data_IF_726803074861
#
_entry.id   IF_726803074861
#
_cell.length_a   1.000
_cell.length_b   1.000
_cell.length_c   1.000
_cell.angle_alpha   90.00
_cell.angle_beta   90.00
_cell.angle_gamma   90.00
#
_symmetry.space_group_name_H-M   'P 1'
#
loop_
_entity.id
_entity.type
_entity.pdbx_description
1 polymer ?
#
# COMPACT_ATOMS: atom_id res chain seq x y z
N UNK A 1 54.14 112.61 79.75
CA UNK A 1 53.26 111.75 80.30
C UNK A 1 54.86 111.67 81.76
N UNK A 2 54.12 111.63 82.79
CA UNK A 2 54.85 111.30 84.15
C UNK A 2 55.75 110.74 83.90
N UNK A 3 57.14 111.08 84.49
CA UNK A 3 57.92 111.08 85.48
C UNK A 3 58.30 111.44 86.24
N UNK A 4 57.41 111.52 87.42
CA UNK A 4 57.14 110.20 88.36
C UNK A 4 58.24 110.45 89.30
N UNK A 5 57.61 111.24 90.24
CA UNK A 5 58.20 111.88 91.50
C UNK A 5 58.51 110.38 92.85
N UNK A 6 59.52 109.69 92.11
CA UNK A 6 60.08 109.17 93.60
C UNK A 6 61.27 109.80 93.99
N UNK A 7 61.40 110.49 94.74
CA UNK A 7 62.64 110.95 95.65
C UNK A 7 62.08 109.60 96.44
N UNK A 8 63.48 108.44 96.06
CA UNK A 8 63.47 107.40 96.81
C UNK A 8 63.75 107.99 98.55
N UNK A 9 63.46 108.22 99.34
CA UNK A 9 63.57 108.59 100.62
C UNK A 9 64.69 107.50 100.88
N UNK A 10 65.87 108.09 101.15
CA UNK A 10 66.97 107.45 101.91
C UNK A 10 66.71 106.86 103.02
N UNK A 11 66.01 105.79 103.51
CA UNK A 11 66.00 105.48 104.74
C UNK A 11 67.09 106.18 105.63
N UNK A 12 66.53 107.18 106.59
CA UNK A 12 67.08 107.41 107.95
C UNK A 12 67.02 106.39 108.68
N UNK A 13 68.02 105.39 108.65
CA UNK A 13 68.11 104.12 109.53
C UNK A 13 67.93 104.78 111.00
N UNK A 14 67.05 103.87 111.59
CA UNK A 14 66.52 104.40 113.00
C UNK A 14 68.23 104.92 114.24
N UNK A 15 68.16 105.99 114.31
CA UNK A 15 69.27 106.47 115.48
C UNK A 15 69.91 106.16 116.32
N UNK A 16 71.26 105.65 116.27
CA UNK A 16 71.55 104.62 116.66
C UNK A 16 71.98 104.44 118.98
N UNK A 17 71.91 103.91 118.74
CA UNK A 17 71.25 103.26 120.71
C UNK A 17 72.14 104.33 120.95
N UNK A 18 71.95 104.20 122.55
CA UNK A 18 72.84 104.63 123.58
C UNK A 18 73.01 104.15 124.84
N UNK A 19 74.58 104.46 124.72
CA UNK A 19 75.26 103.60 125.45
C UNK A 19 75.55 104.96 127.44
N UNK A 20 75.73 104.36 128.42
CA UNK A 20 76.72 105.44 129.45
C UNK A 20 77.55 106.44 128.83
N UNK A 21 76.77 107.47 128.56
CA UNK A 21 77.86 108.31 127.56
C UNK A 21 78.14 108.68 126.59
N UNK A 22 76.89 107.88 125.18
CA UNK A 22 76.99 108.54 123.83
C UNK A 22 76.69 107.31 123.10
N UNK A 23 76.18 107.53 121.68
CA UNK A 23 76.09 106.72 120.96
C UNK A 23 77.06 105.47 121.27
N UNK A 24 76.02 104.20 120.39
CA UNK A 24 76.74 102.93 120.07
C UNK A 24 77.70 102.79 119.25
N UNK A 25 79.41 103.21 119.67
CA UNK A 25 80.18 103.23 118.78
C UNK A 25 80.17 102.25 117.48
N UNK A 26 79.52 101.27 117.85
CA UNK A 26 80.15 100.11 116.74
C UNK A 26 79.05 100.37 116.07
N UNK A 27 77.81 100.39 116.00
CA UNK A 27 76.53 101.18 115.14
C UNK A 27 77.06 102.17 114.68
N UNK A 28 78.03 103.01 115.18
CA UNK A 28 78.21 104.63 114.48
C UNK A 28 79.04 104.23 113.11
N UNK A 29 80.43 103.25 113.65
CA UNK A 29 81.36 102.87 112.51
C UNK A 29 80.91 102.48 111.97
N UNK A 30 80.30 101.11 111.88
CA UNK A 30 79.30 100.26 110.81
C UNK A 30 78.57 101.71 109.81
N UNK A 31 77.80 102.04 110.59
CA UNK A 31 77.26 103.32 109.30
C UNK A 31 78.33 104.50 108.53
N UNK A 32 79.16 104.35 109.38
CA UNK A 32 79.87 105.11 108.79
C UNK A 32 80.86 104.53 107.21
N UNK A 33 81.22 103.33 107.64
CA UNK A 33 81.50 102.36 106.96
C UNK A 33 80.50 101.80 105.67
N UNK A 34 79.56 102.28 105.73
CA UNK A 34 78.19 101.75 104.99
C UNK A 34 77.95 103.22 104.21
N UNK A 35 78.09 104.40 104.26
CA UNK A 35 78.08 105.74 103.87
C UNK A 35 79.40 105.89 102.93
N UNK A 36 80.50 105.31 103.10
CA UNK A 36 81.68 105.15 102.40
C UNK A 36 81.43 104.25 101.39
N UNK A 37 80.86 103.09 101.50
CA UNK A 37 80.81 102.30 100.48
C UNK A 37 79.64 102.77 99.40
N UNK A 38 78.41 103.46 100.14
CA UNK A 38 77.53 103.72 99.29
C UNK A 38 78.06 105.30 98.53
N UNK A 39 79.07 105.93 98.66
CA UNK A 39 79.55 106.83 98.17
C UNK A 39 80.89 106.75 96.98
N UNK A 40 81.47 105.62 97.29
CA UNK A 40 81.94 104.82 96.65
C UNK A 40 81.57 104.22 95.51
N UNK A 41 80.35 103.72 95.52
CA UNK A 41 79.11 103.12 94.51
C UNK A 41 78.99 104.39 93.98
N UNK A 42 78.30 105.34 94.87
CA UNK A 42 77.79 106.64 93.89
C UNK A 42 78.98 107.09 92.80
N UNK A 43 79.79 107.27 93.28
CA UNK A 43 81.05 107.86 92.56
C UNK A 43 81.69 107.20 91.24
N UNK A 44 81.44 105.67 91.67
CA UNK A 44 81.36 104.84 90.34
C UNK A 44 80.50 104.92 89.93
N UNK A 45 79.34 105.00 89.67
CA UNK A 45 77.96 105.16 89.04
C UNK A 45 78.44 106.79 88.23
N UNK A 46 78.57 107.67 89.04
CA UNK A 46 78.43 109.00 88.13
C UNK A 46 79.70 108.79 87.13
N UNK A 47 81.07 108.75 87.37
CA UNK A 47 82.19 108.07 86.45
C UNK A 47 81.81 107.03 85.39
N UNK A 48 81.09 106.22 85.64
CA UNK A 48 80.44 105.55 84.54
C UNK A 48 79.61 106.01 83.36
N UNK A 49 78.42 106.76 84.22
CA UNK A 49 77.72 107.54 83.57
C UNK A 49 78.10 108.77 82.72
N UNK A 50 79.31 109.55 83.34
CA UNK A 50 80.41 110.61 82.81
C UNK A 50 80.87 109.48 81.38
N UNK A 51 81.59 108.62 81.14
CA UNK A 51 82.12 107.66 80.69
C UNK A 51 80.88 107.41 79.55
N UNK A 52 79.58 107.04 79.61
CA UNK A 52 78.76 106.80 78.70
C UNK A 52 78.19 108.13 77.70
N UNK A 53 78.21 109.33 78.86
CA UNK A 53 77.64 110.73 78.10
C UNK A 53 78.84 110.78 77.29
N UNK A 54 80.30 110.66 77.17
CA UNK A 54 81.45 110.97 76.77
C UNK A 54 81.46 110.18 75.59
N UNK A 55 80.89 108.69 75.55
CA UNK A 55 80.70 108.06 74.39
C UNK A 55 79.84 108.38 73.67
N UNK A 56 78.85 108.79 73.91
CA UNK A 56 77.48 109.03 72.84
C UNK A 56 77.59 110.44 72.55
N UNK A 57 77.94 111.31 72.98
CA UNK A 57 78.77 112.10 72.68
C UNK A 57 79.73 112.33 71.06
N UNK A 58 80.95 111.64 71.68
CA UNK A 58 81.19 110.93 70.30
C UNK A 58 80.56 110.17 69.53
N UNK A 59 79.71 109.38 69.62
CA UNK A 59 78.54 108.93 68.46
C UNK A 59 78.00 109.75 67.59
N UNK A 60 77.37 110.75 68.86
CA UNK A 60 76.90 112.28 67.64
C UNK A 60 77.31 112.92 67.06
N UNK A 61 78.47 113.18 67.21
CA UNK A 61 79.59 114.02 66.28
C UNK A 61 80.04 113.00 65.04
N UNK A 62 80.13 111.95 65.20
CA UNK A 62 80.21 111.08 63.83
C UNK A 62 79.05 110.87 62.94
N UNK A 63 78.09 110.86 63.92
CA UNK A 63 76.66 110.70 62.64
C UNK A 63 76.27 112.20 62.27
N UNK A 64 76.54 113.58 62.84
CA UNK A 64 76.69 114.41 62.64
C UNK A 64 77.56 115.32 61.15
N UNK A 65 78.63 114.46 61.73
CA UNK A 65 79.52 114.46 60.00
C UNK A 65 79.64 113.66 59.21
N UNK A 66 78.88 112.49 59.13
CA UNK A 66 78.41 111.71 57.97
C UNK A 66 77.06 112.37 57.56
N UNK A 67 75.92 112.85 58.43
CA UNK A 67 74.84 113.68 57.81
C UNK A 67 75.28 114.46 56.60
N UNK A 68 76.30 115.28 57.52
CA UNK A 68 76.54 116.63 56.49
C UNK A 68 77.73 116.53 55.35
N UNK A 69 78.20 115.44 55.26
CA UNK A 69 78.95 114.63 54.34
C UNK A 69 77.81 114.25 53.25
N UNK A 70 76.86 113.70 53.53
CA UNK A 70 75.71 112.97 52.80
C UNK A 70 74.60 114.29 52.55
N UNK A 71 74.39 114.98 53.15
CA UNK A 71 73.96 116.11 52.77
C UNK A 71 74.98 117.45 51.68
N UNK A 72 76.13 117.37 52.02
CA UNK A 72 77.03 117.95 50.74
C UNK A 72 77.02 117.14 49.44
N UNK A 73 76.87 115.68 49.64
CA UNK A 73 76.71 114.71 48.49
C UNK A 73 75.52 115.11 47.77
N UNK A 74 74.69 115.36 48.14
CA UNK A 74 73.04 115.76 47.68
C UNK A 74 73.16 116.98 47.00
N UNK A 75 73.94 118.24 47.87
CA UNK A 75 73.90 119.32 47.45
C UNK A 75 74.72 119.28 45.71
N UNK A 76 75.77 118.93 45.78
CA UNK A 76 76.21 118.46 44.67
C UNK A 76 75.66 118.01 43.96
N UNK A 77 74.88 116.74 44.00
CA UNK A 77 74.13 115.91 42.82
C UNK A 77 72.93 116.72 42.75
N UNK A 78 72.54 117.53 43.63
CA UNK A 78 70.66 118.72 43.19
C UNK A 78 71.32 119.44 42.35
N UNK A 79 72.39 120.08 42.15
CA UNK A 79 73.00 121.85 41.48
C UNK A 79 73.16 121.30 40.17
N UNK A 80 72.99 122.10 39.28
CA UNK A 80 73.53 121.86 37.41
C UNK A 80 75.04 121.06 37.20
N UNK A 81 75.34 120.00 36.83
CA UNK A 81 76.74 119.88 36.59
C UNK A 81 78.08 120.78 35.92
N UNK A 82 78.46 121.66 37.03
CA UNK A 82 79.17 122.69 36.35
C UNK A 82 80.50 122.21 36.23
N UNK A 83 80.97 120.83 36.60
CA UNK A 83 82.42 120.42 36.44
C UNK A 83 81.96 118.85 36.08
N UNK A 84 83.28 118.11 35.41
CA UNK A 84 83.05 116.90 34.35
C UNK A 84 83.25 116.06 35.52
N UNK A 85 83.35 116.16 36.85
CA UNK A 85 83.27 115.31 37.74
C UNK A 85 81.78 114.89 38.62
N UNK A 86 81.19 115.78 38.54
CA UNK A 86 79.67 115.76 38.94
C UNK A 86 79.12 115.01 37.93
N UNK A 87 79.50 115.11 36.55
CA UNK A 87 78.76 114.83 35.51
C UNK A 87 78.82 113.23 35.50
N UNK A 88 80.52 112.67 35.69
CA UNK A 88 80.64 111.34 35.78
C UNK A 88 80.06 110.50 37.00
N UNK A 89 80.36 111.27 38.16
CA UNK A 89 79.49 110.17 39.06
C UNK A 89 77.81 110.55 38.81
N UNK A 90 77.38 111.47 38.46
CA UNK A 90 75.82 110.87 38.49
C UNK A 90 75.49 110.13 37.25
N UNK A 91 76.37 110.07 35.87
CA UNK A 91 76.47 108.88 35.46
C UNK A 91 76.60 107.91 35.87
N UNK A 92 78.01 107.75 36.62
CA UNK A 92 77.62 106.43 37.21
C UNK A 92 76.93 105.68 38.38
N UNK A 93 76.50 106.43 38.88
CA UNK A 93 74.67 106.43 39.57
C UNK A 93 73.18 106.03 38.84
N UNK A 94 73.33 106.29 37.90
CA UNK A 94 72.02 106.49 36.43
C UNK A 94 72.48 104.63 35.99
N UNK A 95 74.08 104.78 35.59
CA UNK A 95 73.93 103.47 35.27
C UNK A 95 74.08 102.19 36.21
N UNK A 96 74.11 102.58 36.97
CA UNK A 96 73.55 101.57 38.36
C UNK A 96 72.15 101.14 38.72
N UNK A 97 71.74 102.56 38.75
CA UNK A 97 70.40 102.05 38.92
C UNK A 97 69.80 101.66 37.31
N UNK A 98 69.73 102.15 36.14
CA UNK A 98 69.60 101.60 35.04
C UNK A 98 70.10 99.58 35.37
N UNK A 99 71.37 99.41 35.51
CA UNK A 99 71.60 97.99 35.73
C UNK A 99 70.63 97.30 36.76
N UNK A 100 70.47 97.69 38.19
CA UNK A 100 69.58 97.31 39.09
C UNK A 100 68.09 97.26 38.22
N UNK A 101 67.42 98.33 38.13
CA UNK A 101 66.16 98.35 37.64
C UNK A 101 65.88 97.09 36.11
N UNK A 102 67.10 97.05 35.62
CA UNK A 102 67.24 95.54 34.01
C UNK A 102 67.53 94.54 34.84
N UNK A 103 68.17 94.41 35.85
CA UNK A 103 67.93 93.16 36.77
C UNK A 103 66.48 92.43 37.75
N UNK A 104 66.05 93.54 38.19
CA UNK A 104 64.68 93.78 38.38
C UNK A 104 63.77 93.13 37.48
N UNK A 105 63.79 93.70 36.40
CA UNK A 105 62.89 93.70 35.22
C UNK A 105 63.37 92.11 34.34
N UNK A 106 64.44 91.54 34.68
CA UNK A 106 64.37 90.29 34.34
C UNK A 106 64.23 88.91 35.16
N UNK A 107 64.54 89.49 36.19
CA UNK A 107 63.98 88.61 37.69
C UNK A 107 62.32 88.61 37.43
N UNK A 108 61.75 89.46 37.56
CA UNK A 108 60.10 89.73 37.24
C UNK A 108 59.42 88.81 36.04
N UNK A 109 60.36 88.75 34.74
CA UNK A 109 59.67 88.43 34.00
C UNK A 109 60.30 86.86 33.76
N UNK A 110 61.56 86.14 34.29
CA UNK A 110 61.65 85.04 34.76
C UNK A 110 61.11 84.61 35.76
N UNK A 111 60.39 85.05 36.22
CA UNK A 111 59.14 84.69 37.68
C UNK A 111 57.76 84.46 37.31
N UNK A 112 57.84 84.81 35.80
CA UNK A 112 56.68 85.36 35.52
C UNK A 112 56.37 84.26 34.56
N UNK A 113 57.81 83.92 33.88
CA UNK A 113 57.78 82.97 32.54
C UNK A 113 57.88 81.04 33.66
N UNK A 114 58.30 81.42 34.74
CA UNK A 114 58.32 80.05 35.37
C UNK A 114 57.03 79.86 35.89
N UNK A 115 56.03 80.31 36.58
CA UNK A 115 54.47 80.62 36.65
C UNK A 115 54.06 80.34 35.25
N UNK A 116 54.27 80.49 34.51
CA UNK A 116 53.45 80.11 32.89
C UNK A 116 54.06 78.72 32.94
N UNK A 117 55.11 78.49 32.54
CA UNK A 117 55.30 76.88 32.46
C UNK A 117 55.39 76.24 34.00
N UNK A 118 55.44 76.31 34.63
CA UNK A 118 54.37 75.61 36.11
C UNK A 118 53.19 75.35 35.87
N UNK A 119 52.37 76.56 35.28
CA UNK A 119 50.73 76.35 35.37
C UNK A 119 50.72 75.32 34.07
N UNK A 120 51.37 75.14 32.70
CA UNK A 120 51.20 74.74 31.53
C UNK A 120 51.15 73.49 31.50
N UNK A 121 52.16 72.76 32.50
CA UNK A 121 52.77 71.46 32.93
C UNK A 121 51.69 71.13 33.90
N UNK A 122 51.43 71.48 34.97
CA UNK A 122 50.52 71.09 35.86
C UNK A 122 49.02 70.73 34.94
N UNK A 123 48.22 71.87 33.50
CA UNK A 123 47.56 71.54 33.54
C UNK A 123 47.29 70.37 32.31
N UNK A 124 48.58 70.68 31.89
CA UNK A 124 48.71 69.10 30.50
C UNK A 124 49.58 67.77 31.59
N UNK A 125 48.92 67.70 32.50
CA UNK A 125 49.26 66.36 33.52
C UNK A 125 47.75 66.17 33.82
N UNK A 126 47.05 67.28 34.01
CA UNK A 126 45.87 66.99 34.79
C UNK A 126 45.08 66.68 33.53
N UNK A 127 45.22 66.97 32.25
CA UNK A 127 44.61 66.46 31.12
C UNK A 127 45.62 64.95 30.97
N UNK A 128 46.59 64.90 31.13
CA UNK A 128 46.62 63.28 30.04
C UNK A 128 46.39 62.63 31.85
N UNK A 129 45.92 62.93 32.81
CA UNK A 129 45.47 61.70 33.92
C UNK A 129 44.24 61.61 33.54
N UNK A 130 43.53 62.94 32.90
CA UNK A 130 41.99 62.27 32.84
C UNK A 130 41.86 61.55 31.42
N UNK A 131 42.50 61.77 30.41
CA UNK A 131 42.75 61.12 28.78
C UNK A 131 42.94 58.82 29.62
N UNK A 132 44.14 59.25 30.43
CA UNK A 132 44.30 57.63 30.90
C UNK A 132 43.29 57.05 31.67
N UNK A 133 42.75 57.80 32.68
CA UNK A 133 41.58 57.56 33.51
C UNK A 133 39.96 57.25 32.39
N UNK A 134 40.29 58.05 31.08
CA UNK A 134 39.07 57.38 30.18
C UNK A 134 39.48 56.57 29.51
N UNK A 135 40.80 55.84 28.84
CA UNK A 135 40.86 55.20 28.20
C UNK A 135 40.75 54.05 29.27
N UNK A 136 41.45 54.04 30.22
CA UNK A 136 40.96 52.85 31.47
C UNK A 136 39.32 52.56 30.97
N UNK A 137 38.29 53.23 31.42
CA UNK A 137 37.12 52.91 31.84
C UNK A 137 36.32 52.37 30.21
N UNK A 138 37.07 53.08 29.27
CA UNK A 138 36.25 52.53 27.87
C UNK A 138 37.11 50.92 27.03
N UNK A 139 38.75 50.70 27.98
CA UNK A 139 38.91 49.77 27.94
C UNK A 139 38.35 48.57 28.84
N UNK A 140 37.95 48.79 29.96
CA UNK A 140 36.83 47.79 31.33
C UNK A 140 35.82 47.96 30.44
N UNK A 141 34.67 49.02 30.29
CA UNK A 141 33.68 48.90 29.61
C UNK A 141 33.48 47.96 28.05
N UNK A 142 35.08 48.02 27.42
CA UNK A 142 35.07 47.45 26.26
C UNK A 142 34.76 45.70 26.37
N UNK A 143 35.92 45.12 27.63
CA UNK A 143 35.85 44.06 27.77
C UNK A 143 34.36 43.36 28.69
N UNK A 144 33.81 44.31 29.20
CA UNK A 144 32.32 43.86 29.73
C UNK A 144 31.44 43.66 28.56
N UNK A 145 31.49 44.49 28.30
CA UNK A 145 30.33 44.27 26.64
C UNK A 145 31.26 43.34 25.61
N UNK A 146 32.30 42.83 25.44
CA UNK A 146 32.52 41.06 24.86
C UNK A 146 32.91 40.27 25.96
N UNK A 147 32.48 40.63 27.16
CA UNK A 147 32.06 39.46 28.36
C UNK A 147 30.43 39.05 27.91
N UNK A 148 29.89 40.17 28.01
CA UNK A 148 28.25 40.20 27.95
C UNK A 148 27.90 39.72 26.61
N UNK A 149 28.70 39.79 25.53
CA UNK A 149 28.32 39.40 24.20
C UNK A 149 28.69 37.90 23.83
N UNK A 150 30.01 37.74 24.46
CA UNK A 150 30.37 35.89 24.06
C UNK A 150 29.16 35.47 25.52
N UNK A 151 28.77 35.85 26.19
CA UNK A 151 27.80 35.17 26.84
C UNK A 151 26.38 34.71 26.65
N UNK A 152 25.72 35.66 25.66
CA UNK A 152 24.69 35.68 25.23
C UNK A 152 25.02 34.82 23.80
N UNK A 153 26.13 34.86 22.92
CA UNK A 153 26.20 34.09 22.12
C UNK A 153 26.81 32.78 22.36
N UNK A 154 26.68 32.45 23.21
CA UNK A 154 27.27 30.79 23.91
C UNK A 154 25.77 30.13 24.53
N UNK A 155 24.78 31.48 25.33
CA UNK A 155 23.63 30.45 25.92
C UNK A 155 22.45 30.78 24.61
N UNK A 156 22.73 31.64 23.52
CA UNK A 156 21.76 31.63 22.31
C UNK A 156 22.26 30.19 21.10
N UNK A 157 23.64 30.07 21.49
CA UNK A 157 23.93 28.76 20.81
C UNK A 157 23.47 27.50 21.46
N UNK A 158 23.42 26.98 23.00
CA UNK A 158 22.99 26.22 23.50
C UNK A 158 21.92 26.34 23.67
N UNK A 159 20.65 27.03 23.43
CA UNK A 159 19.60 26.99 23.36
C UNK A 159 19.00 26.77 21.80
N UNK A 160 19.96 27.02 21.11
CA UNK A 160 19.74 26.77 19.36
C UNK A 160 20.30 25.03 19.49
N UNK A 161 21.30 24.64 19.99
CA UNK A 161 21.48 23.02 20.16
C UNK A 161 20.65 22.29 20.62
N UNK A 162 19.87 22.79 21.93
CA UNK A 162 18.81 21.93 22.70
C UNK A 162 17.17 22.17 21.75
N UNK A 163 17.17 23.11 21.16
CA UNK A 163 15.70 23.06 20.46
C UNK A 163 16.53 22.21 18.89
N UNK A 164 17.49 22.23 18.40
CA UNK A 164 17.59 20.96 17.40
C UNK A 164 17.79 19.84 17.78
N UNK A 165 17.94 19.57 19.06
CA UNK A 165 18.11 18.02 19.66
C UNK A 165 16.56 17.65 19.86
N UNK A 166 15.77 18.66 20.49
CA UNK A 166 14.65 18.05 20.78
C UNK A 166 13.76 17.98 19.44
N UNK A 167 14.11 18.40 18.65
CA UNK A 167 13.35 18.72 17.50
C UNK A 167 13.74 17.12 16.63
N UNK A 168 15.47 17.05 16.58
CA UNK A 168 15.35 15.85 16.30
C UNK A 168 14.83 14.49 16.79
N UNK A 169 14.93 14.31 18.54
CA UNK A 169 14.35 13.02 19.30
C UNK A 169 12.71 13.08 18.98
N UNK A 170 11.91 14.02 18.34
CA UNK A 170 10.80 14.22 18.56
C UNK A 170 10.08 13.80 16.82
N UNK A 171 11.26 14.15 16.03
CA UNK A 171 11.25 13.65 14.49
C UNK A 171 11.77 11.84 14.73
N UNK A 172 12.54 11.67 15.32
CA UNK A 172 12.98 10.00 15.28
C UNK A 172 12.14 9.20 15.84
N UNK A 173 11.21 10.21 16.97
CA UNK A 173 10.17 9.07 17.70
C UNK A 173 8.84 9.25 16.60
N UNK A 174 8.52 10.06 15.83
CA UNK A 174 7.43 10.31 15.29
C UNK A 174 7.88 9.00 14.14
N UNK A 175 8.77 8.82 13.53
CA UNK A 175 9.65 8.39 12.04
C UNK A 175 9.27 6.71 12.58
N UNK A 176 9.79 6.18 13.64
CA UNK A 176 9.36 5.19 14.38
C UNK A 176 8.09 4.81 14.89
N UNK A 177 6.93 5.70 15.05
CA UNK A 177 5.94 5.30 15.23
C UNK A 177 5.40 5.87 13.99
N UNK A 178 5.60 5.93 13.35
CA UNK A 178 5.04 6.03 11.98
C UNK A 178 5.41 4.36 10.76
N UNK A 179 6.72 4.09 11.55
CA UNK A 179 6.79 2.72 11.32
C UNK A 179 6.54 1.73 11.75
N UNK A 180 6.25 1.97 12.59
CA UNK A 180 5.22 0.90 13.65
C UNK A 180 4.12 0.59 12.74
N UNK A 181 2.86 2.20 12.77
CA UNK A 181 2.06 2.00 11.86
C UNK A 181 2.56 1.21 10.55
N UNK A 182 3.38 1.71 10.10
CA UNK A 182 3.60 0.80 8.56
C UNK A 182 2.75 -0.07 8.76
N UNK A 183 4.19 -1.15 9.39
CA UNK A 183 4.37 -2.22 9.52
C UNK A 183 2.95 -3.57 10.48
N UNK A 184 2.12 -2.56 10.82
CA UNK A 184 1.34 -2.95 11.48
C UNK A 184 0.16 -3.24 10.35
N UNK A 185 -0.39 -2.08 9.92
CA UNK A 185 -0.78 -1.96 8.83
C UNK A 185 -0.86 -2.57 7.67
N UNK A 186 0.54 -3.45 7.20
CA UNK A 186 0.53 -4.03 6.24
C UNK A 186 0.81 -5.57 6.92
N UNK A 187 0.90 -5.62 8.13
CA UNK A 187 0.18 -7.12 8.78
C UNK A 187 -1.14 -7.52 8.73
N UNK A 188 -1.43 -6.35 9.47
CA UNK A 188 -3.61 -6.53 9.08
C UNK A 188 -3.89 -6.83 7.78
N UNK A 189 -3.40 -6.24 7.00
CA UNK A 189 -3.90 -6.33 5.59
C UNK A 189 -3.47 -7.51 4.82
N UNK A 190 -2.33 -8.22 5.15
CA UNK A 190 -1.62 -9.30 4.29
C UNK A 190 -2.69 -10.47 5.49
N UNK A 191 -2.91 -10.03 6.38
CA UNK A 191 -3.97 -11.31 7.42
C UNK A 191 -5.45 -11.28 6.76
N UNK A 192 -5.47 -10.10 6.82
CA UNK A 192 -6.86 -9.94 6.42
C UNK A 192 -7.13 -10.45 4.43
N UNK A 193 -6.03 -10.45 3.65
CA UNK A 193 -6.25 -10.65 2.20
C UNK A 193 -5.73 -12.34 2.05
N UNK A 194 -5.29 -12.90 3.35
CA UNK A 194 -5.30 -14.46 3.25
C UNK A 194 -5.98 -14.78 3.72
N UNK A 195 -6.76 -14.27 4.87
CA UNK A 195 -8.19 -14.98 5.19
C UNK A 195 -9.42 -14.84 4.04
N UNK A 196 -9.10 -13.41 3.28
CA UNK A 196 -10.16 -13.60 1.73
C UNK A 196 -9.41 -14.38 1.07
N UNK A 197 -8.49 -14.64 0.63
CA UNK A 197 -7.88 -15.54 -0.45
C UNK A 197 -8.70 -17.55 -0.06
N UNK A 198 -8.49 -17.39 1.13
CA UNK A 198 -8.82 -18.74 1.47
C UNK A 198 -9.89 -18.61 1.57
N UNK A 199 -11.25 -18.06 1.93
CA UNK A 199 -12.20 -18.03 1.81
C UNK A 199 -13.15 -18.11 0.30
N UNK A 200 -12.70 -17.44 -0.38
CA UNK A 200 -12.65 -17.18 -1.82
C UNK A 200 -12.63 -18.61 -2.79
N UNK A 201 -11.36 -19.45 -2.13
CA UNK A 201 -11.19 -20.89 -2.75
C UNK A 201 -11.96 -21.38 -2.13
N UNK A 202 -12.10 -21.49 -0.75
CA UNK A 202 -13.58 -22.22 -0.17
C UNK A 202 -14.91 -22.43 -0.83
N UNK A 203 -14.89 -21.16 -1.27
CA UNK A 203 -16.16 -20.83 -1.63
C UNK A 203 -15.88 -21.09 -3.09
N UNK A 204 -15.24 -21.54 -3.66
CA UNK A 204 -14.90 -22.21 -5.43
C UNK A 204 -14.93 -23.66 -5.52
N UNK A 205 -14.23 -24.01 -4.41
CA UNK A 205 -14.15 -25.34 -4.19
C UNK A 205 -15.48 -26.02 -4.07
N UNK A 206 -16.18 -25.48 -3.08
CA UNK A 206 -17.88 -25.90 -2.84
C UNK A 206 -18.39 -25.33 -4.01
N UNK A 207 -18.65 -24.48 -4.88
CA UNK A 207 -19.16 -24.23 -6.23
C UNK A 207 -18.76 -25.55 -7.56
N UNK A 208 -17.69 -26.13 -7.09
CA UNK A 208 -16.96 -26.68 -7.97
C UNK A 208 -17.77 -28.26 -7.48
N UNK A 209 -17.85 -28.67 -6.11
CA UNK A 209 -17.95 -29.74 -5.41
C UNK A 209 -19.46 -30.06 -5.57
N UNK A 210 -20.32 -28.40 -5.68
CA UNK A 210 -21.68 -28.81 -5.96
C UNK A 210 -22.02 -29.22 -7.41
N UNK A 211 -21.45 -28.34 -8.38
CA UNK A 211 -21.57 -28.35 -9.90
C UNK A 211 -20.97 -29.76 -9.99
N UNK A 212 -19.58 -30.27 -10.02
CA UNK A 212 -19.78 -31.80 -10.15
C UNK A 212 -20.54 -32.72 -9.31
N UNK A 213 -21.36 -32.26 -8.38
CA UNK A 213 -22.26 -33.40 -7.33
C UNK A 213 -23.76 -33.49 -8.32
N UNK A 214 -23.77 -32.39 -9.33
CA UNK A 214 -25.01 -32.08 -9.87
C UNK A 214 -25.05 -32.84 -11.44
N UNK A 215 -23.83 -32.82 -11.84
CA UNK A 215 -23.58 -33.21 -13.17
C UNK A 215 -23.33 -34.87 -13.01
N UNK A 216 -22.95 -35.35 -11.84
CA UNK A 216 -22.91 -37.24 -11.10
C UNK A 216 -24.35 -37.34 -10.70
N UNK A 217 -25.22 -36.13 -10.52
CA UNK A 217 -26.78 -36.86 -10.52
C UNK A 217 -27.41 -36.38 -11.67
N UNK A 218 -27.08 -35.59 -12.32
CA UNK A 218 -28.26 -35.69 -13.57
C UNK A 218 -27.34 -36.91 -14.74
N UNK A 219 -25.96 -37.14 -14.42
CA UNK A 219 -25.42 -38.53 -15.34
C UNK A 219 -26.37 -39.77 -14.84
N UNK A 220 -26.47 -39.88 -13.60
CA UNK A 220 -26.82 -40.74 -12.86
C UNK A 220 -28.29 -41.17 -13.63
N UNK A 221 -29.46 -40.05 -12.84
CA UNK A 221 -30.58 -39.91 -13.45
C UNK A 221 -30.40 -40.25 -14.69
N UNK A 222 -29.94 -40.04 -15.92
CA UNK A 222 -30.30 -40.33 -17.27
C UNK A 222 -29.48 -41.42 -17.75
N UNK A 223 -28.77 -42.12 -16.95
CA UNK A 223 -28.35 -43.01 -16.98
C UNK A 223 -29.62 -44.21 -16.83
N UNK A 224 -30.18 -44.11 -15.70
CA UNK A 224 -31.45 -45.02 -15.07
C UNK A 224 -32.42 -44.79 -16.39
N UNK A 225 -33.02 -43.57 -16.60
CA UNK A 225 -34.11 -43.48 -17.44
C UNK A 225 -33.47 -44.28 -18.79
N UNK A 226 -32.37 -43.51 -19.14
CA UNK A 226 -31.72 -44.65 -20.66
C UNK A 226 -31.82 -46.53 -20.51
N UNK A 227 -31.71 -46.93 -19.19
CA UNK A 227 -31.71 -48.08 -19.16
C UNK A 227 -33.48 -48.39 -18.71
N UNK A 228 -34.29 -47.85 -17.73
CA UNK A 228 -35.63 -47.94 -18.33
C UNK A 228 -36.16 -47.71 -19.51
N UNK A 229 -35.85 -46.97 -19.90
CA UNK A 229 -36.46 -47.11 -21.77
C UNK A 229 -35.74 -47.95 -22.43
N UNK A 230 -34.65 -48.63 -22.14
CA UNK A 230 -34.14 -49.41 -22.84
C UNK A 230 -34.68 -51.24 -22.53
N UNK A 231 -35.07 -51.11 -21.45
CA UNK A 231 -36.34 -52.15 -20.37
C UNK A 231 -37.82 -52.23 -20.97
N UNK A 232 -38.14 -50.99 -21.20
CA UNK A 232 -39.41 -50.90 -21.93
C UNK A 232 -39.43 -51.39 -22.98
N UNK A 233 -38.45 -50.76 -24.32
CA UNK A 233 -38.37 -51.12 -25.64
C UNK A 233 -37.96 -52.67 -25.79
N UNK A 234 -36.85 -53.60 -24.82
CA UNK A 234 -37.00 -54.57 -24.75
C UNK A 234 -38.15 -55.48 -24.60
N UNK A 235 -39.28 -55.36 -23.43
CA UNK A 235 -40.18 -55.36 -23.03
C UNK A 235 -41.27 -55.09 -24.36
N UNK A 236 -41.52 -54.00 -24.87
CA UNK A 236 -42.42 -53.84 -26.32
C UNK A 236 -41.65 -54.57 -27.20
N UNK A 237 -40.25 -55.34 -27.19
CA UNK A 237 -39.91 -56.18 -27.96
C UNK A 237 -40.14 -57.29 -27.87
N UNK A 238 -40.01 -57.86 -27.00
CA UNK A 238 -40.55 -59.32 -26.79
C UNK A 238 -41.97 -59.65 -26.26
N UNK A 239 -42.95 -58.48 -26.08
CA UNK A 239 -44.56 -58.77 -26.76
C UNK A 239 -44.77 -58.62 -27.96
N UNK A 240 -44.01 -57.55 -28.51
CA UNK A 240 -44.21 -57.64 -30.23
C UNK A 240 -44.00 -58.35 -30.56
N UNK A 241 -42.63 -59.12 -30.28
CA UNK A 241 -41.82 -60.74 -30.94
C UNK A 241 -43.15 -62.10 -30.71
N UNK A 242 -43.43 -61.77 -29.31
CA UNK A 242 -44.43 -63.00 -29.41
C UNK A 242 -45.75 -62.57 -30.02
N UNK A 243 -46.29 -61.22 -30.40
CA UNK A 243 -47.70 -60.82 -30.98
C UNK A 243 -47.36 -61.55 -32.56
N UNK A 244 -46.07 -60.93 -32.74
CA UNK A 244 -45.48 -61.63 -34.47
C UNK A 244 -45.66 -63.27 -34.36
N UNK A 245 -45.18 -63.76 -33.52
CA UNK A 245 -45.51 -65.23 -33.32
C UNK A 245 -46.10 -66.02 -32.88
N UNK A 246 -47.55 -65.04 -32.52
CA UNK A 246 -48.98 -65.14 -32.52
C UNK A 246 -49.71 -65.39 -34.10
N UNK A 247 -49.83 -64.25 -34.16
CA UNK A 247 -50.19 -63.68 -35.84
C UNK A 247 -49.47 -65.20 -36.49
N UNK A 248 -48.39 -65.12 -36.80
CA UNK A 248 -47.58 -66.50 -37.39
C UNK A 248 -48.33 -67.49 -37.39
N UNK A 249 -48.21 -68.22 -36.24
CA UNK A 249 -48.45 -69.08 -35.65
C UNK A 249 -50.22 -69.94 -35.90
N UNK A 250 -51.09 -68.41 -35.48
CA UNK A 250 -52.21 -68.43 -36.39
C UNK A 250 -52.39 -69.18 -38.17
N UNK A 251 -51.82 -67.84 -38.51
CA UNK A 251 -51.12 -67.61 -40.28
C UNK A 251 -51.09 -69.20 -40.65
N UNK A 252 -50.28 -69.72 -40.10
CA UNK A 252 -49.63 -71.07 -40.20
C UNK A 252 -50.74 -71.74 -40.13
N UNK A 253 -51.10 -72.06 -38.98
CA UNK A 253 -52.91 -72.58 -38.87
C UNK A 253 -53.57 -72.75 -39.63
N UNK A 254 -54.17 -71.44 -39.99
CA UNK A 254 -54.81 -71.16 -41.28
C UNK A 254 -54.58 -71.55 -42.33
N UNK A 255 -53.64 -71.40 -42.68
CA UNK A 255 -52.77 -72.34 -43.79
C UNK A 255 -52.90 -73.54 -43.79
N UNK A 256 -52.68 -74.33 -42.54
CA UNK A 256 -52.55 -75.83 -42.68
C UNK A 256 -54.10 -76.48 -42.75
N UNK A 257 -54.99 -75.48 -41.89
CA UNK A 257 -56.78 -75.83 -42.23
C UNK A 257 -57.08 -75.72 -43.46
N UNK A 258 -56.97 -74.29 -44.75
CA UNK A 258 -57.24 -74.52 -45.70
C UNK A 258 -56.57 -75.82 -46.62
N UNK A 259 -55.08 -76.44 -46.44
CA UNK A 259 -54.22 -77.41 -46.66
C UNK A 259 -55.07 -78.36 -46.22
N UNK A 260 -55.76 -78.70 -45.08
CA UNK A 260 -56.29 -79.45 -44.89
C UNK A 260 -57.99 -80.39 -45.52
N UNK A 261 -58.73 -79.14 -45.51
CA UNK A 261 -59.84 -78.58 -46.13
C UNK A 261 -59.64 -79.03 -47.72
N UNK A 262 -58.55 -78.49 -48.47
CA UNK A 262 -58.49 -78.52 -49.74
C UNK A 262 -58.64 -80.37 -49.85
N UNK A 263 -57.70 -80.52 -49.29
CA UNK A 263 -57.26 -82.44 -49.07
C UNK A 263 -58.46 -83.24 -48.91
N UNK A 264 -59.20 -82.61 -47.97
CA UNK A 264 -60.26 -83.62 -47.98
C UNK A 264 -61.46 -83.38 -49.58
N UNK A 265 -61.58 -81.98 -49.74
CA UNK A 265 -62.71 -81.75 -50.87
C UNK A 265 -61.90 -82.50 -52.18
N UNK A 266 -60.28 -82.93 -52.10
CA UNK A 266 -59.44 -83.43 -53.22
C UNK A 266 -60.44 -84.81 -52.77
N UNK A 267 -59.88 -85.44 -51.63
CA UNK A 267 -60.22 -86.78 -51.48
C UNK A 267 -61.84 -87.04 -51.44
N UNK A 268 -62.81 -86.41 -51.12
CA UNK A 268 -64.03 -86.28 -51.56
C UNK A 268 -64.58 -86.42 -53.12
N UNK A 269 -64.06 -85.72 -53.58
CA UNK A 269 -63.47 -85.80 -55.50
C UNK A 269 -63.58 -87.07 -55.71
N UNK A 270 -62.18 -87.44 -55.29
CA UNK A 270 -61.72 -89.04 -55.67
C UNK A 270 -62.63 -90.09 -55.25
N UNK A 271 -62.80 -90.23 -53.93
CA UNK A 271 -64.31 -91.09 -53.52
C UNK A 271 -65.37 -90.84 -54.40
N UNK A 272 -66.03 -90.17 -54.70
CA UNK A 272 -67.24 -89.56 -55.60
C UNK A 272 -66.94 -90.38 -57.24
N UNK A 273 -65.70 -90.20 -57.36
CA UNK A 273 -65.30 -90.71 -58.99
C UNK A 273 -65.48 -92.09 -59.20
N UNK A 274 -64.89 -92.58 -57.82
CA UNK A 274 -64.42 -93.99 -57.46
C UNK A 274 -65.70 -94.51 -57.10
N UNK A 275 -66.61 -94.17 -56.43
CA UNK A 275 -68.01 -94.62 -56.46
C UNK A 275 -68.95 -94.88 -57.69
N UNK A 276 -68.58 -93.63 -58.64
CA UNK A 276 -69.54 -93.79 -60.13
C UNK A 276 -68.55 -94.70 -61.06
N UNK A 277 -67.19 -94.83 -61.02
CA UNK A 277 -66.63 -95.88 -61.53
C UNK A 277 -67.06 -97.10 -61.27
N UNK A 278 -67.16 -97.30 -60.36
CA UNK A 278 -67.49 -99.16 -59.46
C UNK A 278 -69.54 -98.86 -60.15
N UNK A 279 -70.05 -98.07 -60.16
CA UNK A 279 -71.66 -98.11 -60.35
C UNK A 279 -71.67 -98.81 -61.86
N UNK A 280 -70.57 -97.66 -62.67
CA UNK A 280 -71.17 -98.19 -64.26
C UNK A 280 -70.41 -99.40 -64.32
N UNK A 281 -69.33 -99.71 -63.78
CA UNK A 281 -68.66 -101.55 -63.87
C UNK A 281 -69.97 -102.67 -63.19
N UNK A 282 -70.52 -102.34 -62.70
CA UNK A 282 -71.62 -102.85 -61.67
C UNK A 282 -73.11 -103.10 -62.70
N UNK A 283 -73.37 -102.29 -63.42
CA UNK A 283 -74.47 -102.00 -64.64
C UNK A 283 -73.79 -102.51 -65.68
N UNK A 284 -72.34 -102.85 -66.20
CA UNK A 284 -71.67 -102.97 -67.39
C UNK A 284 -71.96 -104.89 -67.18
N UNK A 285 -71.73 -105.11 -66.26
CA UNK A 285 -71.51 -106.17 -64.90
C UNK A 285 -73.29 -107.27 -65.55
N UNK A 286 -73.77 -106.38 -65.38
CA UNK A 286 -75.27 -106.56 -65.28
C UNK A 286 -75.61 -107.05 -66.38
N UNK A 287 -75.64 -106.22 -67.56
CA UNK A 287 -75.97 -105.93 -68.77
C UNK A 287 -75.06 -107.09 -69.60
N UNK A 288 -73.90 -107.58 -68.79
CA UNK A 288 -73.28 -108.59 -69.76
C UNK A 288 -73.65 -109.90 -68.89
N UNK A 289 -74.29 -110.40 -67.94
CA UNK A 289 -74.96 -111.51 -67.58
C UNK A 289 -76.37 -111.89 -67.71
N UNK A 290 -77.46 -110.66 -68.41
CA UNK A 290 -78.48 -110.69 -68.57
C UNK A 290 -78.20 -111.25 -70.57
N UNK A 291 -77.45 -111.14 -70.97
CA UNK A 291 -77.00 -111.10 -72.65
C UNK A 291 -76.26 -112.96 -72.87
N UNK A 292 -75.88 -113.48 -71.77
CA UNK A 292 -75.12 -114.60 -71.45
C UNK A 292 -76.62 -115.44 -71.43
N UNK A 293 -77.35 -115.25 -70.24
CA UNK A 293 -78.28 -115.95 -69.73
C UNK A 293 -79.40 -116.17 -70.93
N UNK A 294 -79.51 -114.74 -71.66
CA UNK A 294 -80.49 -115.05 -73.13
C UNK A 294 -80.46 -115.64 -74.05
N UNK A 295 -78.96 -116.01 -74.04
CA UNK A 295 -77.75 -116.69 -75.30
C UNK A 295 -77.77 -118.39 -74.52
N UNK A 296 -77.93 -118.78 -73.36
CA UNK A 296 -78.15 -120.45 -73.09
C UNK A 296 -79.37 -120.40 -73.02
N UNK A 297 -80.27 -119.71 -73.09
CA UNK A 297 -81.82 -120.42 -73.15
C UNK A 297 -82.08 -120.63 -74.44
N UNK A 298 -81.78 -119.70 -75.35
CA UNK A 298 -81.82 -120.02 -76.44
C UNK A 298 -80.84 -121.09 -77.38
N UNK A 299 -80.41 -121.50 -76.84
CA UNK A 299 -79.46 -123.19 -76.99
C UNK A 299 -79.93 -123.87 -76.68
N UNK A 300 -80.75 -123.87 -75.49
CA UNK A 300 -81.91 -124.97 -74.49
C UNK A 300 -82.71 -125.72 -75.58
N UNK A 301 -83.54 -124.48 -76.07
CA UNK A 301 -84.49 -124.37 -77.25
C UNK A 301 -84.02 -125.14 -78.92
N UNK A 302 -83.03 -124.84 -78.90
CA UNK A 302 -82.56 -125.28 -80.22
C UNK A 302 -82.01 -126.60 -80.46
N UNK A 303 -81.96 -127.35 -78.65
CA UNK A 303 -81.68 -128.77 -78.62
C UNK A 303 -82.56 -129.53 -78.16
N UNK A 304 -83.76 -129.15 -77.94
CA UNK A 304 -85.05 -129.80 -77.65
C UNK A 304 -85.43 -129.76 -78.96
N UNK A 305 -85.66 -129.04 -79.68
CA UNK A 305 -86.02 -129.06 -81.41
C UNK A 305 -85.16 -130.28 -81.74
N UNK A 306 -83.92 -130.42 -81.81
CA UNK A 306 -82.79 -131.29 -82.55
C UNK A 306 -83.66 -133.05 -82.02
N UNK A 307 -83.93 -133.22 -80.56
CA UNK A 307 -84.68 -134.31 -80.00
C UNK A 307 -85.47 -134.56 -80.83
N UNK A 308 -86.82 -133.60 -80.45
CA UNK A 308 -88.22 -134.28 -80.91
C UNK A 308 -87.74 -134.44 -82.68
N UNK A 309 -87.07 -134.07 -83.83
CA UNK A 309 -86.78 -134.18 -85.05
C UNK A 309 -86.12 -135.53 -85.29
N UNK A 310 -85.34 -136.03 -84.01
CA UNK A 310 -85.25 -137.10 -84.16
C UNK A 310 -85.86 -138.99 -83.78
N UNK A 311 -86.42 -138.60 -82.99
CA UNK A 311 -87.53 -139.00 -82.40
C UNK A 311 -88.61 -139.68 -83.65
N UNK A 312 -89.24 -138.14 -84.54
CA UNK A 312 -90.36 -138.77 -85.32
C UNK A 312 -89.31 -139.36 -87.08
N UNK A 313 -87.85 -138.97 -86.62
CA UNK A 313 -87.64 -140.06 -88.13
C UNK A 313 -87.14 -141.47 -86.91
N UNK A 314 -87.42 -141.98 -86.41
CA UNK A 314 -87.08 -143.35 -85.66
C UNK A 314 -88.61 -144.25 -85.69
N UNK A 315 -89.67 -143.19 -85.63
CA UNK A 315 -91.05 -143.78 -85.39
C UNK A 315 -91.25 -144.28 -86.77
N UNK A 316 -90.77 -143.60 -87.56
CA UNK A 316 -91.78 -143.69 -89.45
C UNK A 316 -90.67 -145.00 -89.75
N UNK A 317 -89.70 -145.27 -89.49
CA UNK A 317 -88.93 -146.47 -89.67
C UNK A 317 -88.80 -147.55 -89.39
N UNK A 318 -89.72 -147.74 -88.26
CA UNK A 318 -90.55 -149.26 -87.61
C UNK A 318 -91.42 -149.92 -88.27
N UNK A 319 -91.96 -149.20 -89.36
CA UNK A 319 -93.62 -149.58 -89.96
C UNK A 319 -93.22 -149.84 -91.57
N UNK A 320 -91.66 -149.74 -92.02
CA UNK A 320 -91.23 -150.39 -93.22
C UNK A 320 -90.60 -151.47 -93.03
N UNK A 321 -90.41 -152.36 -91.70
CA UNK A 321 -89.67 -153.28 -91.11
C UNK A 321 -89.88 -154.96 -90.99
N UNK A 322 -91.05 -154.65 -90.90
CA UNK A 322 -92.01 -155.83 -91.17
C UNK A 322 -92.73 -156.42 -92.60
N UNK A 323 -92.74 -155.45 -93.88
CA UNK A 323 -93.09 -156.22 -94.98
C UNK A 323 -91.95 -155.77 -95.95
N UNK A 324 -90.33 -155.68 -95.84
CA UNK A 324 -89.38 -155.87 -96.71
C UNK A 324 -89.26 -157.91 -97.31
N UNK A 325 -90.43 -157.81 -97.90
CA UNK A 325 -90.67 -159.07 -98.80
C UNK A 325 -90.75 -158.64 -99.74
N UNK A 326 -89.69 -157.84 -100.78
CA UNK A 326 -89.20 -157.86 -102.07
C UNK A 326 -88.58 -156.33 -102.44
N UNK A 327 -87.49 -156.69 -102.40
CA UNK A 327 -86.36 -155.72 -103.94
C UNK A 327 -85.97 -154.19 -103.05
N UNK A 328 -84.91 -154.02 -103.93
CA UNK A 328 -83.57 -153.96 -104.56
C UNK A 328 -82.64 -153.40 -104.64
N UNK A 329 -81.68 -153.31 -103.85
CA UNK A 329 -80.64 -152.60 -104.43
C UNK A 329 -80.15 -151.16 -104.79
N UNK A 330 -78.96 -150.17 -104.36
CA UNK A 330 -78.01 -149.79 -104.92
C UNK A 330 -77.92 -147.97 -105.41
N UNK A 331 -77.58 -147.39 -104.10
CA UNK A 331 -76.36 -146.72 -104.16
C UNK A 331 -76.42 -144.64 -105.05
N UNK A 332 -75.69 -143.81 -105.30
CA UNK A 332 -75.65 -142.89 -105.00
C UNK A 332 -74.89 -141.65 -104.81
N UNK A 333 -74.87 -140.52 -104.65
CA UNK A 333 -73.90 -139.60 -104.79
C UNK A 333 -74.46 -137.80 -105.77
N UNK A 334 -74.48 -136.63 -105.45
CA UNK A 334 -73.62 -135.80 -104.83
C UNK A 334 -73.78 -134.49 -104.98
N UNK A 335 -73.41 -133.47 -103.82
CA UNK A 335 -72.60 -132.33 -104.31
C UNK A 335 -73.86 -130.60 -104.25
N UNK A 336 -73.38 -129.37 -103.49
CA UNK A 336 -72.83 -128.64 -103.62
C UNK A 336 -74.09 -126.90 -104.16
N UNK A 337 -73.87 -126.38 -103.60
CA UNK A 337 -74.78 -124.87 -103.87
C UNK A 337 -74.18 -123.52 -103.44
N UNK A 338 -74.28 -122.79 -103.99
CA UNK A 338 -73.61 -121.38 -104.13
C UNK A 338 -74.95 -120.14 -104.88
N UNK A 339 -74.34 -118.96 -103.83
CA UNK A 339 -75.02 -117.83 -104.39
C UNK A 339 -76.74 -117.63 -104.32
N UNK A 340 -77.74 -117.11 -104.21
CA UNK A 340 -77.16 -115.40 -104.42
C UNK A 340 -78.44 -114.89 -102.84
N UNK A 341 -78.59 -113.18 -102.55
CA UNK A 341 -77.72 -112.06 -103.75
C UNK A 341 -77.82 -111.16 -102.26
N UNK A 342 -77.26 -110.00 -102.70
CA UNK A 342 -77.59 -108.48 -101.95
C UNK A 342 -79.13 -107.96 -101.61
N UNK A 343 -79.16 -107.04 -100.90
CA UNK A 343 -79.88 -105.60 -101.18
C UNK A 343 -79.69 -105.03 -99.68
N UNK A 344 -79.64 -103.55 -100.02
CA UNK A 344 -79.47 -102.18 -99.32
C UNK A 344 -79.41 -100.66 -98.56
N UNK A 345 -78.80 -100.39 -98.17
CA UNK A 345 -79.25 -98.78 -98.35
C UNK A 345 -80.17 -98.62 -96.90
N UNK A 346 -80.34 -97.13 -96.36
CA UNK A 346 -79.73 -95.07 -96.45
C UNK A 346 -79.91 -94.98 -95.40
N UNK A 347 -79.86 -93.93 -95.08
CA UNK A 347 -78.89 -92.63 -95.75
C UNK A 347 -78.96 -91.72 -94.16
N UNK A 348 -78.00 -90.92 -94.52
CA UNK A 348 -77.90 -89.54 -94.88
C UNK A 348 -78.29 -88.46 -93.50
N UNK A 349 -77.59 -87.69 -93.51
CA UNK A 349 -76.39 -86.65 -94.26
C UNK A 349 -75.34 -85.86 -93.45
N UNK A 350 -74.47 -85.48 -93.56
CA UNK A 350 -74.36 -84.28 -95.32
C UNK A 350 -74.76 -82.82 -94.02
N UNK A 351 -73.18 -82.12 -94.22
CA UNK A 351 -73.35 -81.43 -94.30
C UNK A 351 -74.42 -79.80 -93.99
N UNK A 352 -73.65 -78.95 -93.13
CA UNK A 352 -73.04 -77.70 -93.34
C UNK A 352 -72.49 -76.71 -92.38
N UNK A 353 -71.30 -75.73 -93.01
CA UNK A 353 -71.18 -75.02 -93.83
C UNK A 353 -71.14 -73.66 -92.79
N UNK A 354 -69.95 -72.38 -92.49
CA UNK A 354 -70.39 -71.91 -91.64
C UNK A 354 -70.63 -70.55 -91.68
N UNK A 355 -70.93 -69.44 -90.55
CA UNK A 355 -71.44 -68.50 -90.09
C UNK A 355 -70.77 -67.67 -89.47
N UNK A 356 -70.09 -66.82 -90.32
CA UNK A 356 -69.39 -65.55 -89.38
C UNK A 356 -69.97 -64.75 -88.70
N UNK A 357 -69.72 -63.54 -88.10
CA UNK A 357 -70.37 -62.58 -87.31
C UNK A 357 -70.94 -62.51 -85.97
N UNK A 358 -70.91 -62.01 -84.94
CA UNK A 358 -69.55 -60.43 -84.59
C UNK A 358 -70.23 -59.41 -83.92
N UNK A 359 -69.10 -58.51 -83.40
CA UNK A 359 -69.60 -57.27 -82.23
C UNK A 359 -70.24 -57.75 -81.26
N UNK A 360 -69.49 -57.14 -80.20
CA UNK A 360 -68.96 -55.64 -80.00
C UNK A 360 -67.44 -55.93 -78.93
N UNK A 361 -66.31 -54.92 -79.62
CA UNK A 361 -66.21 -53.70 -79.35
C UNK A 361 -65.78 -53.00 -78.18
N UNK A 362 -65.00 -52.87 -77.35
CA UNK A 362 -64.87 -51.27 -76.72
C UNK A 362 -65.12 -51.60 -75.63
N UNK A 363 -65.06 -50.49 -74.32
CA UNK A 363 -64.18 -49.77 -74.47
C UNK A 363 -63.26 -49.95 -72.58
N UNK A 364 -61.84 -48.98 -72.42
CA UNK A 364 -61.58 -48.41 -71.65
C UNK A 364 -62.42 -47.12 -71.84
N UNK A 365 -62.46 -46.03 -70.65
CA UNK A 365 -61.85 -45.98 -69.37
C UNK A 365 -61.69 -45.50 -68.04
N UNK A 366 -61.44 -44.70 -67.32
CA UNK A 366 -61.61 -43.78 -66.45
C UNK A 366 -62.51 -44.09 -64.86
N UNK A 367 -62.75 -43.54 -63.80
CA UNK A 367 -61.60 -42.31 -63.41
C UNK A 367 -61.71 -42.48 -61.89
N UNK A 368 -61.54 -42.65 -60.49
CA UNK A 368 -61.50 -41.55 -59.51
C UNK A 368 -60.40 -42.17 -58.49
#
# INVERSE_FOLDING_TARGET
MSLGEERELVPLGAGFDFEKRGYNRAQVDEHLERLDADLKMLAADRDAAVSQAGDLARQLEIARGEIDDLRGQVERLAQPPTTLEGLSERLQRMLRLAQDEAADTRARAEAEAGHIRAKAESDASAMRARYEELLTELSERRKEMEAEHRKVLAEARAEAEEIVSKAKAERDRLDEEAEQRRTQVEEDFEIAMAARRTEAMRVLAEQEATSKAEAERRVREATEEAKAIRAKVAEEETTAREEIERRRRKSVAEANQRKQSSISEANARIAEATDEANRRVREATEEANRRVNHATERVKALRALRTSIAEQVQAARSVLAEAEQLLGQAAPAERAIGGQRREPASSGGRRSEPATAGKQRGRKPTRE
#
